data_IF_837341641505
#
_entry.id   IF_837341641505
#
_cell.length_a   1.000
_cell.length_b   1.000
_cell.length_c   1.000
_cell.angle_alpha   90.00
_cell.angle_beta   90.00
_cell.angle_gamma   90.00
#
_symmetry.space_group_name_H-M   'P 1'
#
loop_
_entity.id
_entity.type
_entity.pdbx_description
1 polymer ?
#
# COMPACT_ATOMS: atom_id res chain seq x y z
N UNK A 1 -12.19 14.04 4.03
CA UNK A 1 -11.96 15.21 2.84
C UNK A 1 -11.24 15.92 3.49
N UNK A 2 -10.59 16.55 3.14
CA UNK A 2 -10.17 17.95 3.42
C UNK A 2 -10.13 18.96 2.54
N UNK A 3 -10.75 20.41 3.05
CA UNK A 3 -11.03 21.50 1.64
C UNK A 3 -9.80 21.96 2.39
N UNK A 4 -9.17 22.07 3.71
CA UNK A 4 -8.62 23.00 3.87
C UNK A 4 -7.68 22.65 5.42
N UNK A 5 -6.52 22.16 4.69
CA UNK A 5 -5.34 21.14 5.62
C UNK A 5 -4.94 22.46 6.68
N UNK A 6 -4.85 23.23 6.71
CA UNK A 6 -4.63 24.67 7.72
C UNK A 6 -5.57 24.13 9.11
N UNK A 7 -7.20 24.48 8.58
CA UNK A 7 -8.81 25.11 9.25
C UNK A 7 -8.83 23.47 9.99
N UNK A 8 -9.07 22.07 9.34
CA UNK A 8 -9.81 21.65 9.75
C UNK A 8 -8.94 20.37 10.50
N UNK A 9 -9.15 19.80 11.85
CA UNK A 9 -8.58 19.46 12.80
C UNK A 9 -8.67 17.66 12.09
N UNK A 10 -9.51 17.21 12.13
CA UNK A 10 -9.34 16.23 11.58
C UNK A 10 -8.54 15.87 10.36
N UNK A 11 -7.90 16.53 9.68
CA UNK A 11 -6.75 16.44 8.86
C UNK A 11 -5.60 17.05 9.41
N UNK A 12 -4.63 16.10 10.15
CA UNK A 12 -3.24 15.92 10.65
C UNK A 12 -2.28 15.46 9.50
N UNK A 13 -1.93 16.84 8.15
CA UNK A 13 -1.06 16.23 7.41
C UNK A 13 0.23 16.19 8.31
N UNK A 14 1.25 15.43 7.43
CA UNK A 14 2.79 15.18 8.06
C UNK A 14 3.33 16.52 7.47
N UNK A 15 4.56 17.14 8.20
CA UNK A 15 5.57 17.59 7.73
C UNK A 15 5.94 17.95 6.21
N UNK A 16 5.82 16.84 5.59
CA UNK A 16 6.07 16.50 4.39
C UNK A 16 5.52 16.78 3.35
N UNK A 17 3.87 16.71 3.95
CA UNK A 17 2.61 17.42 2.91
C UNK A 17 2.84 18.87 3.39
N UNK A 18 2.68 19.33 4.12
CA UNK A 18 3.29 20.78 4.50
C UNK A 18 3.74 21.52 3.59
N UNK A 19 5.31 20.77 3.88
CA UNK A 19 5.99 21.68 2.63
C UNK A 19 6.27 21.51 1.51
N UNK A 20 4.96 20.90 1.21
CA UNK A 20 4.91 21.15 -0.51
C UNK A 20 3.87 21.54 -1.05
N UNK A 21 3.35 22.76 0.41
CA UNK A 21 2.42 23.44 -0.11
C UNK A 21 1.19 23.63 -0.24
N UNK A 22 0.72 22.05 -0.02
CA UNK A 22 -0.51 21.75 -0.08
C UNK A 22 -1.22 22.03 0.46
N UNK A 23 -2.65 22.52 0.19
CA UNK A 23 -3.83 23.31 0.64
C UNK A 23 -5.17 23.00 0.99
N UNK A 24 -5.36 21.91 -0.17
CA UNK A 24 -6.32 20.19 -0.01
C UNK A 24 -6.46 19.04 -0.33
N UNK A 25 -6.89 18.04 0.36
CA UNK A 25 -6.90 16.66 0.24
C UNK A 25 -7.91 15.93 0.11
N UNK A 26 -7.66 15.20 -0.23
CA UNK A 26 -8.66 14.03 -0.40
C UNK A 26 -7.87 12.04 -0.16
N UNK A 27 -8.22 11.34 1.31
CA UNK A 27 -7.57 10.93 1.28
C UNK A 27 -8.65 9.35 1.52
N UNK A 28 -8.41 7.82 1.13
CA UNK A 28 -9.48 6.91 1.31
C UNK A 28 -8.53 5.79 1.63
N UNK A 29 -8.85 4.91 2.47
CA UNK A 29 -8.43 3.91 2.90
C UNK A 29 -7.89 2.84 1.74
N UNK A 30 -6.97 2.28 1.63
CA UNK A 30 -6.96 1.26 0.70
C UNK A 30 -7.27 -0.18 1.45
N UNK A 31 -8.61 -0.75 1.71
CA UNK A 31 -8.77 -2.01 2.55
C UNK A 31 -8.48 -2.88 2.27
N UNK A 32 -7.94 -3.81 2.71
CA UNK A 32 -7.82 -5.06 2.78
C UNK A 32 -8.51 -6.17 3.23
N UNK A 33 -7.95 -7.10 3.76
CA UNK A 33 -9.17 -8.53 4.42
C UNK A 33 -9.76 -8.14 5.98
N UNK A 34 -10.30 -7.36 5.96
CA UNK A 34 -11.15 -6.47 7.09
C UNK A 34 -10.52 -5.38 8.08
N UNK A 35 -9.23 -5.02 7.40
CA UNK A 35 -8.25 -4.52 7.77
C UNK A 35 -7.58 -3.12 6.79
N UNK A 36 -7.40 -1.64 6.93
CA UNK A 36 -6.60 -0.84 6.27
C UNK A 36 -5.51 -1.38 5.84
N UNK A 37 -4.98 -1.85 4.55
CA UNK A 37 -3.72 -1.96 4.01
C UNK A 37 -2.60 -0.56 4.06
N UNK A 38 -3.43 0.51 4.11
CA UNK A 38 -2.83 1.28 3.55
C UNK A 38 -3.51 2.67 3.36
N UNK A 39 -3.14 3.75 2.43
CA UNK A 39 -4.29 5.12 2.17
C UNK A 39 -3.93 5.50 0.87
N UNK A 40 -4.95 5.90 0.09
CA UNK A 40 -4.49 6.45 -1.35
C UNK A 40 -4.86 7.68 -1.03
N UNK A 41 -3.84 8.74 -1.79
CA UNK A 41 -4.15 10.62 -0.96
C UNK A 41 -3.97 11.31 -2.50
N UNK A 42 -4.82 12.07 -2.68
CA UNK A 42 -4.60 13.20 -3.92
C UNK A 42 -4.40 14.55 -2.86
N UNK A 43 -3.76 15.42 -3.60
CA UNK A 43 -2.95 16.67 -3.18
C UNK A 43 -3.50 17.95 -4.00
N UNK A 44 -3.78 19.08 -3.30
CA UNK A 44 -4.10 20.32 -3.90
C UNK A 44 -3.36 21.21 -3.61
N UNK A 45 -2.52 21.97 -4.29
CA UNK A 45 -1.88 23.76 -3.76
C UNK A 45 -3.49 24.54 -3.43
N UNK A 46 -4.13 24.44 -4.17
CA UNK A 46 -5.12 25.57 -4.83
C UNK A 46 -6.66 24.46 -3.35
N UNK A 47 -7.07 25.96 -2.70
CA UNK A 47 -8.34 25.18 -2.15
C UNK A 47 -9.43 25.07 -3.01
N UNK A 48 -9.57 23.49 -2.75
CA UNK A 48 -10.86 22.99 -3.57
C UNK A 48 -11.61 22.44 -2.30
N UNK A 49 -12.71 21.76 -2.58
CA UNK A 49 -13.74 20.46 -2.39
C UNK A 49 -13.25 19.61 -3.14
N UNK A 50 -13.78 18.35 -3.00
CA UNK A 50 -13.82 17.03 -3.77
C UNK A 50 -14.81 16.75 -3.48
N UNK A 51 -15.88 16.26 -4.93
CA UNK A 51 -17.23 15.69 -5.03
C UNK A 51 -17.10 14.17 -4.69
N UNK A 52 -18.39 13.50 -4.37
CA UNK A 52 -18.79 12.28 -3.96
C UNK A 52 -18.10 11.51 -5.39
N UNK A 53 -18.13 12.02 -6.54
CA UNK A 53 -17.96 11.17 -7.81
C UNK A 53 -15.99 10.69 -7.81
N UNK A 54 -15.66 12.38 -7.66
CA UNK A 54 -13.93 12.01 -7.04
C UNK A 54 -13.47 10.81 -6.06
N UNK A 55 -14.41 11.22 -4.76
CA UNK A 55 -14.29 10.15 -4.40
C UNK A 55 -14.33 8.67 -4.35
N UNK A 56 -15.95 8.68 -4.85
CA UNK A 56 -15.65 7.07 -5.55
C UNK A 56 -14.78 6.89 -6.41
N UNK A 57 -14.46 7.77 -7.53
CA UNK A 57 -13.26 7.19 -8.32
C UNK A 57 -12.08 6.69 -7.56
N UNK A 58 -11.82 7.74 -6.26
CA UNK A 58 -10.56 7.13 -5.55
C UNK A 58 -10.70 6.11 -4.76
N UNK A 59 -11.59 5.74 -4.47
CA UNK A 59 -12.01 4.18 -3.98
C UNK A 59 -11.96 3.36 -4.86
N UNK A 60 -12.48 3.53 -5.97
CA UNK A 60 -12.24 2.44 -7.22
C UNK A 60 -10.72 2.09 -7.91
N UNK A 61 -9.61 3.12 -7.46
CA UNK A 61 -8.94 2.94 -7.52
C UNK A 61 -7.99 2.28 -6.58
N UNK A 62 -8.36 2.42 -5.37
CA UNK A 62 -7.86 1.77 -4.13
C UNK A 62 -7.87 0.40 -3.49
N UNK A 63 -9.33 0.15 -4.42
CA UNK A 63 -9.83 -1.27 -4.51
C UNK A 63 -9.00 -2.15 -5.36
N UNK A 64 -8.40 -1.76 -6.95
CA UNK A 64 -7.54 -1.78 -7.67
C UNK A 64 -6.40 -2.35 -7.41
N UNK A 65 -5.73 -1.37 -6.68
CA UNK A 65 -4.55 -1.50 -6.02
C UNK A 65 -4.49 -2.69 -5.04
N UNK A 66 -5.49 -2.13 -3.98
CA UNK A 66 -5.66 -3.83 -2.86
C UNK A 66 -5.01 -5.02 -3.71
N UNK A 67 -5.79 -4.89 -4.80
CA UNK A 67 -5.77 -6.78 -5.36
C UNK A 67 -4.50 -6.71 -6.20
N UNK A 68 -3.63 -5.46 -6.66
CA UNK A 68 -2.56 -5.83 -7.30
C UNK A 68 -1.48 -6.27 -6.28
N UNK A 69 -1.64 -5.21 -5.36
CA UNK A 69 -0.88 -5.55 -4.11
C UNK A 69 -0.42 -7.46 -3.28
N UNK A 70 -2.27 -7.29 -3.13
CA UNK A 70 -2.57 -9.30 -2.98
C UNK A 70 -1.62 -10.12 -3.75
N UNK A 71 -1.88 -10.02 -5.09
CA UNK A 71 -1.28 -10.43 -5.80
C UNK A 71 0.22 -10.22 -5.99
N UNK A 72 0.63 -9.85 -5.69
CA UNK A 72 2.75 -9.52 -6.00
C UNK A 72 2.36 -9.87 -4.66
N UNK A 73 2.59 -9.82 -3.35
CA UNK A 73 2.54 -10.52 -2.17
C UNK A 73 2.16 -12.51 -2.22
N UNK A 74 1.16 -12.90 -2.56
CA UNK A 74 1.18 -14.49 -2.85
C UNK A 74 2.29 -14.83 -3.75
N UNK A 75 2.54 -14.33 -4.91
CA UNK A 75 3.31 -14.95 -5.74
C UNK A 75 5.22 -14.24 -5.15
N UNK A 76 5.41 -13.28 -4.38
CA UNK A 76 6.65 -13.43 -3.32
C UNK A 76 6.71 -14.67 -2.66
N UNK A 77 5.42 -14.80 -2.04
CA UNK A 77 5.42 -15.88 -1.03
C UNK A 77 6.02 -17.30 -1.34
N UNK A 78 4.88 -17.47 -2.91
CA UNK A 78 5.59 -18.94 -3.09
C UNK A 78 7.01 -18.61 -3.76
N UNK A 79 7.81 -17.97 -4.43
CA UNK A 79 8.76 -17.32 -4.65
C UNK A 79 9.62 -18.43 -3.32
N UNK A 80 9.64 -17.57 -2.25
CA UNK A 80 10.37 -17.78 -0.63
C UNK A 80 9.95 -19.55 -0.66
N UNK A 81 9.21 -20.29 -0.92
CA UNK A 81 8.63 -21.38 -0.51
C UNK A 81 9.40 -22.25 -1.57
N UNK A 82 9.63 -22.06 -2.91
CA UNK A 82 10.16 -22.39 -3.57
C UNK A 82 11.91 -22.64 -3.28
N UNK A 83 12.27 -21.20 -2.97
CA UNK A 83 13.83 -20.78 -2.62
C UNK A 83 14.52 -21.44 -1.04
N UNK A 84 13.38 -21.72 -0.28
CA UNK A 84 13.42 -22.42 0.66
C UNK A 84 13.96 -24.23 0.70
N UNK A 85 12.51 -24.53 -0.39
CA UNK A 85 13.05 -25.62 -0.82
C UNK A 85 14.30 -26.21 -1.66
N UNK A 86 14.43 -25.53 -2.47
CA UNK A 86 15.87 -25.40 -3.22
C UNK A 86 17.23 -25.96 -2.88
N UNK A 87 16.55 -25.03 -1.12
CA UNK A 87 18.11 -24.83 -0.12
C UNK A 87 17.92 -26.30 0.84
N UNK A 88 17.10 -26.69 0.93
CA UNK A 88 16.77 -27.96 1.57
C UNK A 88 17.37 -29.39 0.68
N UNK A 89 16.92 -29.41 -0.22
CA UNK A 89 17.35 -30.22 -1.39
C UNK A 89 19.02 -30.34 -1.57
N UNK A 90 19.24 -28.88 -1.87
CA UNK A 90 21.22 -29.25 -2.16
C UNK A 90 21.83 -29.65 -0.77
N UNK A 91 21.32 -28.97 0.11
CA UNK A 91 21.47 -29.60 1.66
C UNK A 91 21.95 -31.07 2.22
N UNK A 92 21.04 -31.83 1.83
CA UNK A 92 20.76 -32.65 1.86
C UNK A 92 21.38 -34.07 0.70
N UNK A 93 21.71 -33.38 -0.40
CA UNK A 93 22.74 -34.27 -1.39
C UNK A 93 24.15 -34.35 -0.90
N UNK A 94 24.26 -33.12 -0.48
CA UNK A 94 26.18 -32.84 0.26
C UNK A 94 26.21 -34.37 1.66
N UNK A 95 24.90 -34.48 2.37
CA UNK A 95 25.42 -35.77 3.64
C UNK A 95 25.58 -36.75 3.70
N UNK A 96 25.58 -37.24 1.86
CA UNK A 96 25.43 -38.86 1.85
C UNK A 96 26.39 -39.19 1.25
N UNK A 97 27.75 -38.36 0.80
CA UNK A 97 28.27 -38.59 -0.34
C UNK A 97 29.79 -38.86 0.83
N UNK A 98 30.07 -38.70 2.31
CA UNK A 98 31.02 -39.19 3.09
C UNK A 98 30.53 -39.95 3.91
N UNK A 99 30.91 -40.98 3.85
CA UNK A 99 31.57 -41.95 4.91
C UNK A 99 31.54 -43.45 4.30
N UNK A 100 32.90 -43.50 4.57
CA UNK A 100 33.64 -45.41 3.95
C UNK A 100 33.24 -46.46 4.44
#
# INVERSE_FOLDING_TARGET
MCEDVRREERCRPSDLILSHGVTSAAVVPIMGHGRPFGALGIFSRQRRSFDADEVNFLQAIAHVLHGTIERAEMARRLDDVRDAERRRLARTSSRSISSP
#
